data_IF_790705761344
#
_entry.id   IF_790705761344
#
_cell.length_a   1.000
_cell.length_b   1.000
_cell.length_c   1.000
_cell.angle_alpha   90.00
_cell.angle_beta   90.00
_cell.angle_gamma   90.00
#
_symmetry.space_group_name_H-M   'P 1'
#
loop_
_entity.id
_entity.type
_entity.pdbx_description
1 polymer ?
#
# COMPACT_ATOMS: atom_id res chain seq x y z
N UNK A 1 -29.17 -6.01 22.07
CA UNK A 1 -28.24 -7.23 21.84
C UNK A 1 -28.48 -7.15 19.92
N UNK A 2 -27.73 -6.41 19.23
CA UNK A 2 -28.00 -6.15 17.96
C UNK A 2 -26.82 -7.12 17.33
N UNK A 3 -27.13 -8.61 16.89
CA UNK A 3 -25.82 -9.10 16.43
C UNK A 3 -25.76 -8.56 14.69
N UNK A 4 -24.78 -7.98 14.27
CA UNK A 4 -23.93 -7.16 13.48
C UNK A 4 -23.70 -8.57 12.27
N UNK A 5 -24.02 -9.01 11.50
CA UNK A 5 -24.19 -9.62 10.75
C UNK A 5 -22.82 -9.28 9.76
N UNK A 6 -21.72 -9.62 9.80
CA UNK A 6 -20.35 -9.62 8.81
C UNK A 6 -20.95 -10.31 7.38
N UNK A 7 -21.43 -9.08 6.11
CA UNK A 7 -21.40 -9.59 4.99
C UNK A 7 -19.96 -9.58 4.44
N UNK A 8 -19.45 -10.89 4.25
CA UNK A 8 -18.05 -10.99 3.72
C UNK A 8 -18.54 -11.63 1.98
N UNK A 9 -18.02 -10.35 1.22
CA UNK A 9 -18.32 -11.13 -0.34
C UNK A 9 -16.70 -11.73 -0.74
N UNK A 10 -17.06 -13.30 -0.77
CA UNK A 10 -15.56 -13.97 -1.62
C UNK A 10 -15.98 -13.62 -2.65
N UNK A 11 -14.86 -13.41 -3.69
CA UNK A 11 -14.51 -13.80 -5.04
C UNK A 11 -14.07 -14.87 -5.32
N UNK A 12 -15.07 -15.85 -6.36
CA UNK A 12 -15.31 -17.01 -5.93
C UNK A 12 -14.50 -17.51 -7.93
N UNK A 13 -15.03 -18.38 -8.39
CA UNK A 13 -14.15 -19.32 -9.06
C UNK A 13 -13.80 -18.95 -10.59
N UNK A 14 -14.30 -17.97 -11.27
CA UNK A 14 -13.94 -17.56 -12.38
C UNK A 14 -14.83 -18.19 -13.39
N UNK A 15 -15.80 -19.14 -13.32
CA UNK A 15 -16.84 -19.40 -13.89
C UNK A 15 -18.14 -18.84 -13.73
N UNK A 16 -18.42 -18.58 -14.77
CA UNK A 16 -20.04 -17.76 -14.99
C UNK A 16 -21.09 -18.62 -13.98
N UNK A 17 -21.77 -17.35 -13.40
CA UNK A 17 -22.87 -16.96 -12.65
C UNK A 17 -22.85 -17.15 -11.25
N UNK A 18 -21.61 -15.92 -10.92
CA UNK A 18 -22.14 -16.15 -9.22
C UNK A 18 -22.12 -15.12 -9.21
N UNK A 19 -23.37 -14.92 -8.03
CA UNK A 19 -24.03 -13.77 -6.79
C UNK A 19 -23.04 -13.19 -6.80
N UNK A 20 -22.55 -12.09 -6.86
CA UNK A 20 -21.75 -11.15 -5.60
C UNK A 20 -22.20 -11.07 -4.30
N UNK A 21 -23.70 -11.31 -4.22
CA UNK A 21 -24.15 -11.70 -2.62
C UNK A 21 -24.35 -13.20 -1.89
N UNK A 22 -23.85 -13.66 -2.91
CA UNK A 22 -23.54 -14.94 -1.77
C UNK A 22 -22.79 -15.25 -0.92
N UNK A 23 -23.07 -15.88 0.56
CA UNK A 23 -22.62 -16.06 1.05
C UNK A 23 -21.49 -17.51 1.48
N UNK A 24 -20.77 -17.04 1.43
CA UNK A 24 -19.43 -17.97 1.60
C UNK A 24 -18.63 -18.36 2.80
N UNK A 25 -18.76 -20.06 2.58
CA UNK A 25 -17.93 -20.42 4.06
C UNK A 25 -16.40 -19.75 3.99
N UNK A 26 -15.68 -19.40 5.58
CA UNK A 26 -14.55 -18.86 4.84
C UNK A 26 -13.67 -20.04 5.59
N UNK A 27 -14.09 -21.38 5.85
CA UNK A 27 -13.46 -22.26 6.49
C UNK A 27 -12.59 -23.18 5.77
N UNK A 28 -12.23 -23.08 4.30
CA UNK A 28 -11.36 -23.62 3.43
C UNK A 28 -10.59 -22.78 3.28
N UNK A 29 -10.36 -21.36 3.60
CA UNK A 29 -9.52 -20.50 3.07
C UNK A 29 -8.41 -20.33 3.76
N UNK A 30 -7.22 -20.83 2.94
CA UNK A 30 -6.00 -20.69 3.62
C UNK A 30 -4.81 -19.30 4.16
N UNK A 31 -5.39 -18.42 2.97
CA UNK A 31 -4.32 -17.40 2.94
C UNK A 31 -5.59 -16.50 2.59
N UNK A 32 -4.59 -14.96 3.49
CA UNK A 32 -5.23 -14.04 3.08
C UNK A 32 -4.49 -12.83 2.20
N UNK A 33 -4.60 -12.38 1.53
CA UNK A 33 -4.36 -11.27 0.69
C UNK A 33 -4.91 -9.68 0.84
N UNK A 34 -4.11 -8.99 1.42
CA UNK A 34 -4.60 -7.21 1.18
C UNK A 34 -4.11 -6.61 0.19
N UNK A 35 -4.91 -6.03 -0.44
CA UNK A 35 -4.48 -4.88 -1.08
C UNK A 35 -5.56 -3.45 0.16
N UNK A 36 -4.77 -2.26 -0.64
CA UNK A 36 -5.52 -1.07 -0.13
C UNK A 36 -5.10 -0.01 -1.13
N UNK A 37 -5.36 1.28 -0.18
CA UNK A 37 -4.66 2.64 -1.17
C UNK A 37 -3.27 2.59 -0.65
N UNK A 38 -2.39 3.31 -1.75
CA UNK A 38 -0.71 3.95 -1.72
C UNK A 38 -0.74 4.73 -0.87
N UNK A 39 0.46 5.34 -0.41
CA UNK A 39 1.01 6.59 -0.19
C UNK A 39 0.43 7.36 1.25
N UNK A 40 -0.09 6.65 1.87
CA UNK A 40 -1.34 7.33 2.87
C UNK A 40 -0.12 7.18 4.16
N UNK A 41 -0.73 7.87 5.07
CA UNK A 41 0.65 7.65 6.81
C UNK A 41 -0.46 7.65 7.64
N UNK A 42 -0.39 6.26 8.26
CA UNK A 42 -0.45 5.92 9.90
C UNK A 42 0.75 6.46 11.07
N UNK A 43 0.53 6.74 11.68
CA UNK A 43 1.61 7.32 12.56
C UNK A 43 1.23 7.13 13.92
N UNK A 44 2.22 5.68 14.62
CA UNK A 44 2.36 5.14 15.92
C UNK A 44 3.36 5.64 16.80
N UNK A 45 2.70 5.60 17.75
CA UNK A 45 3.74 5.66 19.15
C UNK A 45 4.33 4.11 19.43
N UNK A 46 5.56 4.47 20.44
CA UNK A 46 6.11 3.29 21.46
C UNK A 46 5.40 1.77 22.09
N UNK A 47 3.68 1.92 22.08
CA UNK A 47 3.11 1.11 22.41
C UNK A 47 2.26 0.59 21.17
N UNK A 48 2.10 1.43 19.73
CA UNK A 48 1.66 0.77 18.49
C UNK A 48 0.22 1.56 18.58
N UNK A 49 -0.25 2.66 19.22
CA UNK A 49 -1.29 3.38 19.34
C UNK A 49 -0.97 3.98 18.06
N UNK A 50 -2.12 4.47 17.36
CA UNK A 50 -2.26 5.98 16.54
C UNK A 50 -2.55 6.82 17.13
N UNK A 51 -1.35 8.20 17.21
CA UNK A 51 -1.56 9.01 16.95
C UNK A 51 -2.47 9.90 16.60
N UNK A 52 -2.76 10.28 15.38
CA UNK A 52 -3.85 11.09 14.85
C UNK A 52 -4.33 10.35 13.73
N UNK A 53 -5.35 11.02 12.84
CA UNK A 53 -6.09 10.27 11.64
C UNK A 53 -5.03 10.04 10.44
N UNK A 54 -5.29 9.02 9.75
CA UNK A 54 -3.98 8.82 8.52
C UNK A 54 -4.33 9.52 7.70
N UNK A 55 -3.32 10.84 7.06
CA UNK A 55 -3.32 11.43 5.98
C UNK A 55 -3.23 10.82 4.90
N UNK A 56 -4.61 10.52 3.78
CA UNK A 56 -4.76 9.93 2.87
C UNK A 56 -3.91 10.16 1.24
N UNK A 57 -3.56 9.60 0.11
CA UNK A 57 -2.97 9.98 -0.76
C UNK A 57 -3.45 11.49 -1.84
N UNK A 58 -5.44 11.19 -1.15
CA UNK A 58 -5.90 12.42 -2.01
C UNK A 58 -5.77 13.32 -1.20
N UNK A 59 -4.82 13.90 -0.13
CA UNK A 59 -4.43 14.96 0.77
C UNK A 59 -3.37 15.85 0.59
N UNK A 60 -3.70 17.01 -0.65
CA UNK A 60 -2.69 17.69 -1.29
C UNK A 60 -2.05 19.00 -0.12
N UNK A 61 -2.02 18.28 0.96
CA UNK A 61 -1.51 19.94 1.88
C UNK A 61 0.07 19.91 1.73
N UNK A 62 0.60 18.92 1.38
CA UNK A 62 2.20 18.89 1.23
C UNK A 62 3.02 19.54 0.43
N UNK A 63 2.72 20.46 -0.47
CA UNK A 63 3.60 21.11 -1.66
C UNK A 63 4.71 21.47 -1.50
N UNK A 64 4.90 22.46 -0.66
CA UNK A 64 5.77 22.68 -0.02
C UNK A 64 6.68 21.97 0.53
N UNK A 65 6.06 21.04 1.73
CA UNK A 65 7.68 19.43 1.59
C UNK A 65 7.76 18.90 0.65
N UNK A 66 6.56 18.80 -0.31
CA UNK A 66 7.88 18.24 -1.74
C UNK A 66 8.98 19.07 -2.23
N UNK A 67 8.57 20.30 -2.37
CA UNK A 67 9.96 20.59 -2.66
C UNK A 67 11.19 20.98 -1.54
N UNK A 68 11.14 21.28 -0.46
CA UNK A 68 11.97 21.58 0.51
C UNK A 68 12.40 19.83 0.64
N UNK A 69 11.83 18.45 0.39
CA UNK A 69 12.90 17.59 -0.01
C UNK A 69 13.95 17.44 -0.84
N UNK A 70 12.79 17.79 -2.21
CA UNK A 70 13.77 17.67 -3.29
C UNK A 70 15.09 18.57 -2.81
N UNK A 71 14.42 19.64 -2.47
CA UNK A 71 15.88 20.50 -2.27
C UNK A 71 17.25 19.97 -1.06
N UNK A 72 16.82 19.21 -0.03
CA UNK A 72 17.43 18.72 1.07
C UNK A 72 17.92 17.72 0.25
N UNK A 73 17.43 16.75 -0.59
CA UNK A 73 17.91 15.12 -1.33
C UNK A 73 17.91 15.98 -3.02
N UNK A 74 18.87 16.12 -3.32
CA UNK A 74 18.86 16.64 -5.28
C UNK A 74 18.70 14.97 -5.79
N UNK A 75 19.07 14.36 -5.74
CA UNK A 75 19.44 13.29 -5.87
C UNK A 75 17.87 12.37 -5.63
N UNK A 76 17.05 12.36 -5.15
CA UNK A 76 16.37 12.48 -4.47
C UNK A 76 14.98 11.35 -5.49
N UNK A 77 15.28 11.76 -6.96
CA UNK A 77 14.45 11.24 -7.78
C UNK A 77 15.15 9.86 -8.41
N UNK A 78 16.07 10.30 -8.24
CA UNK A 78 17.47 8.91 -8.19
C UNK A 78 17.21 7.65 -7.65
N UNK A 79 17.47 8.25 -6.41
CA UNK A 79 16.63 7.00 -5.14
C UNK A 79 15.46 6.31 -5.02
N UNK A 80 14.93 7.13 -5.41
CA UNK A 80 13.24 6.71 -5.23
C UNK A 80 12.31 6.36 -6.77
N UNK A 81 13.01 6.60 -7.49
CA UNK A 81 12.73 6.64 -8.97
C UNK A 81 11.05 6.98 -9.28
N UNK A 82 10.82 8.22 -8.46
CA UNK A 82 9.48 8.89 -8.55
C UNK A 82 9.84 10.59 -8.35
N UNK A 83 9.12 11.23 -9.67
CA UNK A 83 9.27 12.47 -9.02
C UNK A 83 8.06 13.19 -7.44
N UNK A 84 8.36 13.81 -6.75
CA UNK A 84 7.55 13.99 -5.22
C UNK A 84 6.87 14.66 -5.75
N UNK A 85 5.43 14.15 -4.66
CA UNK A 85 4.15 14.81 -5.09
C UNK A 85 3.09 14.68 -3.52
N UNK A 86 2.72 15.82 -3.54
CA UNK A 86 1.92 16.10 -2.36
C UNK A 86 1.17 14.50 -1.63
N UNK A 87 1.08 14.19 -2.19
CA UNK A 87 -0.15 12.49 -2.17
C UNK A 87 1.03 11.77 -1.52
N UNK A 88 2.01 11.45 -1.80
CA UNK A 88 2.80 10.51 -1.14
C UNK A 88 3.73 10.64 0.34
N UNK A 89 3.92 9.74 0.75
CA UNK A 89 3.78 9.50 3.03
C UNK A 89 5.16 10.55 2.73
N UNK A 90 6.49 10.40 2.43
CA UNK A 90 7.62 11.44 3.06
C UNK A 90 7.35 12.71 3.24
N UNK A 91 6.56 13.73 2.25
CA UNK A 91 6.46 14.96 2.22
C UNK A 91 5.10 15.45 3.38
N UNK A 92 4.20 14.33 3.84
CA UNK A 92 3.80 14.43 4.77
C UNK A 92 4.11 14.30 6.56
N UNK A 93 5.06 13.43 6.67
CA UNK A 93 5.89 12.99 7.28
C UNK A 93 6.26 14.78 7.97
N UNK A 94 7.46 14.95 6.80
CA UNK A 94 7.95 16.30 6.88
C UNK A 94 7.05 17.61 6.85
N UNK A 95 5.38 17.74 6.72
CA UNK A 95 4.34 18.70 6.86
C UNK A 95 4.00 18.02 8.85
N UNK A 96 3.95 17.30 8.87
CA UNK A 96 3.34 16.57 10.76
C UNK A 96 4.24 17.07 11.04
N UNK A 97 5.78 17.33 11.09
CA UNK A 97 7.06 17.38 11.77
C UNK A 97 7.18 18.97 11.84
N UNK A 98 6.68 19.96 10.68
CA UNK A 98 6.34 21.49 10.63
C UNK A 98 5.07 21.92 11.83
N UNK A 99 4.55 21.81 11.37
CA UNK A 99 2.90 22.11 11.41
C UNK A 99 2.19 21.19 12.78
N UNK A 100 2.78 19.90 13.43
CA UNK A 100 2.22 19.17 14.42
C UNK A 100 3.44 18.45 14.99
N UNK A 101 4.16 19.40 15.37
CA UNK A 101 5.54 18.75 15.79
C UNK A 101 5.43 18.09 17.09
N UNK A 102 4.34 18.42 18.11
CA UNK A 102 4.40 17.68 19.64
C UNK A 102 3.96 15.91 18.77
N UNK A 103 3.31 15.71 18.04
CA UNK A 103 2.85 15.00 17.51
C UNK A 103 3.76 13.72 16.64
N UNK A 104 4.92 14.83 15.97
CA UNK A 104 5.97 14.14 15.23
C UNK A 104 7.07 13.63 16.39
N UNK A 105 7.40 14.24 17.60
CA UNK A 105 8.14 13.57 18.56
C UNK A 105 7.79 12.30 19.32
N UNK A 106 6.54 11.89 18.82
CA UNK A 106 5.82 10.54 19.64
C UNK A 106 6.13 9.59 18.86
N UNK A 107 6.24 9.93 17.25
CA UNK A 107 6.20 8.79 16.65
C UNK A 107 7.72 8.08 16.38
N UNK A 108 6.69 6.34 16.79
CA UNK A 108 7.58 5.38 16.45
C UNK A 108 7.59 4.58 15.40
N UNK A 109 7.00 4.19 15.04
CA UNK A 109 6.55 3.85 13.68
C UNK A 109 5.59 4.65 12.24
N UNK A 110 5.79 4.26 11.24
CA UNK A 110 5.23 4.82 10.06
C UNK A 110 4.75 3.57 9.58
N UNK A 111 3.39 3.91 9.12
CA UNK A 111 3.01 2.62 8.65
C UNK A 111 1.87 3.59 7.66
N UNK A 112 1.87 2.39 6.31
CA UNK A 112 0.41 2.98 5.07
C UNK A 112 -0.51 2.32 6.22
N UNK A 113 -1.51 2.42 5.48
CA UNK A 113 -3.00 2.63 6.13
C UNK A 113 -3.50 0.96 6.41
N UNK A 114 -3.08 0.17 4.84
CA UNK A 114 -3.23 -1.02 4.27
C UNK A 114 -2.21 -1.90 5.38
N UNK A 115 -1.01 -1.81 6.03
CA UNK A 115 0.12 -2.16 6.87
C UNK A 115 -0.27 -1.87 8.39
N UNK A 116 -0.76 -1.37 8.83
CA UNK A 116 -1.31 -0.77 10.08
C UNK A 116 -2.74 -1.70 9.66
N UNK A 117 -3.77 -2.10 9.15
CA UNK A 117 -4.67 -2.88 9.08
C UNK A 117 -4.10 -4.70 8.83
N UNK A 118 -3.02 -4.82 8.39
CA UNK A 118 -2.14 -5.86 8.68
C UNK A 118 -1.60 -5.79 10.22
N UNK A 119 -0.87 -5.05 10.34
CA UNK A 119 -0.72 -4.99 12.10
C UNK A 119 -1.58 -5.57 12.70
N UNK A 120 -2.66 -4.89 12.95
CA UNK A 120 -4.21 -5.20 13.15
C UNK A 120 -4.59 -6.84 13.15
N UNK A 121 -4.18 -7.43 12.29
CA UNK A 121 -4.58 -9.08 11.72
C UNK A 121 -3.42 -9.94 12.27
N UNK A 122 -2.31 -9.37 12.20
CA UNK A 122 -1.45 -10.34 12.09
C UNK A 122 -0.26 -10.05 13.75
N UNK A 123 -0.43 -8.52 14.04
CA UNK A 123 0.90 -8.32 15.23
C UNK A 123 2.09 -8.10 14.52
N UNK A 124 2.21 -8.22 13.52
CA UNK A 124 3.41 -7.74 12.50
C UNK A 124 3.63 -6.76 11.45
N UNK A 125 4.97 -6.36 11.69
CA UNK A 125 5.18 -4.97 11.24
C UNK A 125 5.66 -5.55 10.07
N UNK A 126 5.52 -5.71 8.62
CA UNK A 126 5.47 -5.83 7.47
C UNK A 126 4.89 -4.76 6.37
N UNK A 127 5.82 -4.28 5.38
CA UNK A 127 5.14 -3.47 4.05
C UNK A 127 5.84 -4.05 3.05
N UNK A 128 4.86 -4.03 1.84
CA UNK A 128 4.94 -4.66 0.65
C UNK A 128 5.87 -3.55 -0.21
N UNK A 129 7.14 -4.24 -0.89
CA UNK A 129 7.90 -3.58 -1.76
C UNK A 129 7.17 -2.50 -2.67
N UNK A 130 6.43 -2.93 -3.35
CA UNK A 130 6.02 -2.31 -4.29
C UNK A 130 4.77 -0.83 -3.30
N UNK A 131 4.02 -1.02 -2.13
CA UNK A 131 3.86 -0.03 -1.40
C UNK A 131 4.79 0.96 -1.33
N UNK A 132 5.94 0.37 -0.64
CA UNK A 132 7.35 1.10 0.07
C UNK A 132 7.58 1.84 -1.16
N UNK A 133 7.78 1.58 -2.20
CA UNK A 133 8.21 2.26 -3.35
C UNK A 133 7.67 4.01 -3.56
N UNK A 134 5.98 3.99 -2.97
CA UNK A 134 4.83 5.12 -2.88
C UNK A 134 5.47 5.78 -1.45
N UNK A 135 6.33 5.58 -0.74
CA UNK A 135 6.79 6.28 0.30
C UNK A 135 7.67 7.73 -0.03
N UNK A 136 8.45 7.39 -1.30
CA UNK A 136 9.89 8.35 -1.17
C UNK A 136 10.46 8.21 -0.51
N UNK A 137 10.85 6.97 0.47
CA UNK A 137 11.90 6.35 1.25
C UNK A 137 12.41 5.22 0.64
N UNK A 138 11.88 4.11 -0.18
CA UNK A 138 13.03 3.17 -0.76
C UNK A 138 13.53 3.55 -1.79
N UNK A 139 14.80 3.11 -1.33
CA UNK A 139 16.00 3.20 -2.43
C UNK A 139 15.47 2.01 -3.78
N UNK A 140 15.15 2.22 -4.46
CA UNK A 140 14.78 1.86 -6.05
C UNK A 140 15.47 0.12 -6.15
N UNK A 141 17.15 0.89 -6.50
CA UNK A 141 17.80 0.39 -7.14
C UNK A 141 18.38 -0.89 -5.80
N UNK A 142 18.31 -0.87 -4.85
CA UNK A 142 18.93 -1.67 -3.45
C UNK A 142 17.53 -2.32 -3.26
N UNK A 143 16.61 -2.05 -3.44
CA UNK A 143 15.14 -2.62 -2.65
C UNK A 143 14.99 -2.54 -1.59
N UNK A 144 15.59 -1.31 -0.94
CA UNK A 144 15.72 -1.24 0.63
C UNK A 144 15.11 0.61 1.28
N UNK A 145 15.24 0.31 2.05
CA UNK A 145 14.82 1.92 2.88
C UNK A 145 16.42 2.67 2.49
N UNK A 146 16.25 3.95 2.03
CA UNK A 146 17.13 4.79 1.87
C UNK A 146 17.32 5.73 3.22
N UNK A 147 18.74 5.40 3.40
CA UNK A 147 19.35 6.33 5.00
C UNK A 147 18.85 7.67 4.91
N UNK A 148 19.37 8.31 3.70
CA UNK A 148 19.63 9.37 3.01
C UNK A 148 18.30 10.15 3.20
N UNK A 149 17.09 9.45 2.20
CA UNK A 149 15.71 9.91 2.11
C UNK A 149 15.09 9.40 3.68
N UNK A 150 15.27 8.98 4.22
CA UNK A 150 14.40 8.86 5.95
C UNK A 150 15.28 9.89 6.41
N UNK A 151 16.63 10.09 6.90
CA UNK A 151 17.20 11.28 7.60
C UNK A 151 16.95 12.66 7.28
N UNK A 152 16.19 12.73 5.75
CA UNK A 152 15.36 13.98 5.39
C UNK A 152 14.24 14.65 5.93
N UNK A 153 14.02 13.81 6.37
CA UNK A 153 12.58 13.51 7.23
C UNK A 153 12.76 13.32 8.52
N UNK A 154 13.92 13.45 9.85
CA UNK A 154 14.32 12.77 10.37
C UNK A 154 13.60 11.61 11.11
N UNK A 155 14.16 10.97 10.17
CA UNK A 155 13.65 9.63 10.36
C UNK A 155 14.86 8.70 10.43
N UNK A 156 14.58 7.39 11.12
CA UNK A 156 15.93 6.43 10.96
C UNK A 156 14.72 5.05 10.45
N UNK A 157 15.41 4.14 10.04
CA UNK A 157 15.27 2.54 9.87
C UNK A 157 14.34 1.95 10.87
N UNK A 158 14.53 2.44 12.35
CA UNK A 158 14.05 2.21 12.84
C UNK A 158 12.31 2.03 13.24
N UNK A 159 11.89 3.55 12.28
CA UNK A 159 10.19 3.80 12.08
C UNK A 159 9.80 3.03 11.22
N UNK A 160 10.61 2.43 10.39
CA UNK A 160 10.29 1.26 9.32
C UNK A 160 9.23 0.20 9.71
N UNK A 161 8.67 -0.28 9.07
CA UNK A 161 8.61 -1.80 8.70
C UNK A 161 9.50 -2.49 8.18
N UNK A 162 9.29 -3.88 8.13
CA UNK A 162 10.83 -4.82 7.29
C UNK A 162 9.51 -4.94 6.18
N UNK A 163 10.57 -5.23 4.98
CA UNK A 163 10.31 -4.92 3.65
C UNK A 163 9.76 -6.73 2.65
N UNK A 164 8.88 -6.78 2.49
CA UNK A 164 8.56 -8.16 1.91
C UNK A 164 7.77 -8.07 0.36
N UNK A 165 8.58 -9.15 -0.40
CA UNK A 165 7.50 -9.43 -1.71
C UNK A 165 6.20 -9.23 -1.46
N UNK A 166 5.66 -9.12 -2.86
CA UNK A 166 3.72 -9.05 -2.68
C UNK A 166 3.66 -10.49 -2.66
N UNK A 167 4.30 -11.62 -2.75
CA UNK A 167 3.71 -12.87 -2.85
C UNK A 167 4.18 -13.68 -1.60
N UNK A 168 5.11 -13.07 -0.95
CA UNK A 168 5.62 -13.23 0.97
C UNK A 168 4.84 -13.38 1.99
N UNK A 169 4.72 -14.56 2.49
CA UNK A 169 4.19 -14.70 4.09
C UNK A 169 4.67 -13.53 4.89
N UNK A 170 3.65 -12.80 5.52
CA UNK A 170 4.17 -11.60 6.55
C UNK A 170 3.23 -11.71 7.84
N UNK A 171 2.97 -12.96 8.51
CA UNK A 171 2.39 -13.02 9.67
C UNK A 171 1.39 -14.11 9.24
N UNK A 172 0.60 -14.66 10.48
CA UNK A 172 -0.22 -15.55 10.60
C UNK A 172 -1.24 -14.75 11.30
N UNK A 173 -2.76 -15.09 11.20
CA UNK A 173 -3.93 -14.06 11.06
C UNK A 173 -3.60 -14.58 12.89
N UNK A 174 -4.34 -13.65 13.38
CA UNK A 174 -4.48 -13.33 15.08
C UNK A 174 -5.69 -14.70 15.88
N UNK A 175 -5.45 -15.27 16.32
CA UNK A 175 -6.53 -16.07 16.82
C UNK A 175 -7.80 -15.64 17.19
N UNK A 176 -7.86 -14.09 17.86
CA UNK A 176 -8.84 -13.52 18.30
C UNK A 176 -9.60 -13.08 16.72
N UNK A 177 -8.79 -12.68 15.94
CA UNK A 177 -9.35 -12.23 14.24
C UNK A 177 -10.25 -13.57 13.87
N UNK A 178 -8.96 -14.29 13.85
CA UNK A 178 -9.92 -16.04 13.13
C UNK A 178 -11.09 -16.07 14.02
N UNK A 179 -11.15 -16.64 14.80
CA UNK A 179 -12.22 -16.42 16.15
C UNK A 179 -13.23 -15.40 15.59
N UNK A 180 -13.06 -14.30 15.83
CA UNK A 180 -14.27 -13.38 15.36
C UNK A 180 -14.82 -13.47 14.12
N UNK A 181 -14.45 -13.72 12.90
CA UNK A 181 -14.64 -14.00 11.51
C UNK A 181 -15.07 -15.68 11.11
N UNK A 182 -14.83 -16.65 12.08
CA UNK A 182 -15.31 -18.11 12.30
C UNK A 182 -14.44 -18.73 11.06
N UNK A 183 -12.93 -18.23 11.24
CA UNK A 183 -12.07 -18.93 9.62
C UNK A 183 -11.24 -19.36 10.61
N UNK A 184 -10.52 -20.62 9.78
CA UNK A 184 -9.81 -21.07 10.48
C UNK A 184 -8.21 -20.33 10.86
N UNK A 185 -6.70 -20.61 11.61
CA UNK A 185 -5.77 -20.17 11.32
C UNK A 185 -5.08 -20.05 9.72
N UNK A 186 -5.24 -18.87 9.33
CA UNK A 186 -4.48 -18.76 7.90
C UNK A 186 -3.20 -17.51 7.95
N UNK A 187 -2.60 -17.93 7.19
CA UNK A 187 -1.32 -17.52 6.64
C UNK A 187 -1.95 -16.02 5.77
N UNK A 188 -1.31 -14.73 6.24
CA UNK A 188 -1.43 -13.47 6.04
C UNK A 188 0.16 -12.83 5.30
N UNK A 189 -0.24 -12.77 3.43
CA UNK A 189 0.44 -12.57 2.39
C UNK A 189 0.43 -11.12 2.56
N UNK A 190 1.85 -10.71 1.69
CA UNK A 190 2.28 -9.03 1.90
C UNK A 190 1.13 -8.45 1.17
N UNK A 191 0.71 -9.57 -0.01
CA UNK A 191 -0.59 -8.52 -0.98
C UNK A 191 0.17 -7.32 -1.63
N UNK A 192 -0.33 -6.31 -2.59
CA UNK A 192 0.18 -5.42 -3.60
C UNK A 192 -1.11 -4.26 -3.18
N UNK A 193 -0.20 -2.74 -4.14
CA UNK A 193 -1.02 -2.23 -4.26
C UNK A 193 -2.45 -2.17 -5.50
N UNK A 194 -3.05 -1.47 -5.41
CA UNK A 194 -4.43 -1.28 -5.83
C UNK A 194 -4.27 -0.60 -7.20
N UNK A 195 -2.85 -0.24 -7.92
CA UNK A 195 -2.78 -0.16 -8.91
C UNK A 195 -2.97 -1.13 -10.13
N UNK A 196 -3.00 -1.01 -11.31
CA UNK A 196 -3.64 -1.85 -12.35
C UNK A 196 -2.00 -3.02 -12.65
N UNK A 197 -1.20 -2.75 -11.50
CA UNK A 197 0.24 -3.25 -11.88
C UNK A 197 0.22 -4.53 -11.22
N UNK A 198 -1.05 -5.29 -10.50
CA UNK A 198 -1.13 -6.06 -9.43
C UNK A 198 -1.93 -7.38 -10.35
N UNK A 199 -1.12 -7.72 -11.77
CA UNK A 199 -1.76 -8.38 -12.71
C UNK A 199 -0.22 -9.81 -12.96
N UNK A 200 1.23 -9.47 -12.12
CA UNK A 200 1.41 -10.50 -12.72
C UNK A 200 1.10 -11.50 -11.62
N UNK A 201 0.74 -12.65 -12.29
CA UNK A 201 0.55 -13.85 -12.17
C UNK A 201 2.00 -14.42 -12.11
N UNK A 202 2.48 -14.97 -11.25
CA UNK A 202 4.46 -15.44 -11.16
C UNK A 202 4.08 -16.47 -9.61
N UNK A 203 3.55 -17.80 -10.32
CA UNK A 203 4.22 -19.30 -9.49
C UNK A 203 3.56 -18.58 -7.50
N UNK A 204 2.29 -19.29 -7.39
CA UNK A 204 2.18 -19.46 -6.05
C UNK A 204 2.81 -21.28 -5.92
N UNK A 205 3.41 -21.48 -4.60
CA UNK A 205 3.85 -22.75 -4.67
C UNK A 205 2.96 -23.52 -4.28
N UNK A 206 2.00 -22.75 -4.03
CA UNK A 206 0.91 -23.76 -3.61
C UNK A 206 -0.33 -23.58 -3.78
N UNK A 207 -1.40 -24.85 -4.37
CA UNK A 207 -3.00 -24.42 -4.87
C UNK A 207 -3.40 -23.38 -3.81
N UNK A 208 -2.95 -22.13 -4.18
CA UNK A 208 -4.44 -21.58 -3.44
C UNK A 208 -5.21 -21.19 -4.20
N UNK A 209 -6.84 -21.66 -3.88
CA UNK A 209 -7.89 -21.95 -4.78
C UNK A 209 -8.74 -20.29 -4.37
N UNK A 210 -8.26 -19.52 -3.61
CA UNK A 210 -9.05 -18.05 -3.60
C UNK A 210 -8.12 -16.95 -2.99
N UNK A 211 -8.35 -15.66 -3.81
CA UNK A 211 -7.52 -14.24 -3.43
C UNK A 211 -8.95 -13.32 -3.48
N UNK A 212 -9.40 -12.65 -2.05
CA UNK A 212 -9.92 -11.79 -1.91
C UNK A 212 -9.42 -10.57 -2.37
N UNK A 213 -9.77 -9.95 -2.94
CA UNK A 213 -9.84 -8.27 -3.96
C UNK A 213 -10.76 -7.49 -3.25
N UNK A 214 -9.75 -6.58 -2.67
CA UNK A 214 -10.46 -5.06 -2.26
C UNK A 214 -10.16 -3.95 -3.00
N UNK A 215 -10.15 -3.09 -4.32
CA UNK A 215 -10.00 -2.00 -3.97
C UNK A 215 -11.29 -1.01 -5.26
N UNK A 216 -11.87 0.23 -5.12
CA UNK A 216 -12.59 0.71 -5.97
C UNK A 216 -12.49 1.67 -7.14
N UNK A 217 -10.92 1.70 -7.40
CA UNK A 217 -10.15 2.43 -8.72
C UNK A 217 -9.39 2.15 -9.51
N UNK A 218 -9.39 2.70 -10.90
CA UNK A 218 -8.51 1.41 -11.68
C UNK A 218 -7.50 2.83 -12.80
N UNK A 219 -6.23 2.79 -12.41
CA UNK A 219 -5.42 3.88 -13.24
C UNK A 219 -4.57 3.54 -13.88
N UNK A 220 -4.78 3.24 -15.24
CA UNK A 220 -3.84 2.36 -16.33
C UNK A 220 -2.61 3.61 -16.40
N UNK A 221 -1.74 2.84 -16.09
CA UNK A 221 -0.15 2.98 -16.36
C UNK A 221 0.66 2.10 -17.49
N UNK A 222 1.29 2.80 -18.58
CA UNK A 222 1.63 1.54 -19.22
C UNK A 222 2.96 0.85 -18.33
N UNK A 223 3.17 0.13 -19.00
CA UNK A 223 4.04 -1.09 -18.47
C UNK A 223 5.13 -0.98 -19.61
N UNK A 224 6.38 -0.10 -18.97
CA UNK A 224 7.78 -0.02 -19.91
C UNK A 224 8.23 -1.23 -18.98
N UNK A 225 8.72 -2.17 -20.20
CA UNK A 225 9.87 -3.12 -20.43
C UNK A 225 11.14 -2.45 -20.27
N UNK A 226 12.20 -1.77 -19.65
CA UNK A 226 13.69 -0.95 -20.43
C UNK A 226 13.60 0.15 -19.77
N UNK A 227 14.78 -0.03 -19.28
CA UNK A 227 15.57 1.46 -18.64
C UNK A 227 14.97 2.78 -19.90
N UNK A 228 14.41 3.75 -19.86
CA UNK A 228 14.52 5.06 -20.69
C UNK A 228 15.32 5.98 -20.69
N UNK A 229 17.04 5.49 -21.06
CA UNK A 229 17.41 6.54 -21.07
C UNK A 229 17.99 6.52 -23.05
N UNK A 230 16.97 7.35 -23.54
CA UNK A 230 17.30 7.70 -24.63
C UNK A 230 16.26 9.13 -25.41
N UNK A 231 17.21 9.99 -25.30
CA UNK A 231 15.89 11.14 -25.53
C UNK A 231 15.19 11.75 -27.35
N UNK A 232 15.10 10.26 -27.56
CA UNK A 232 14.43 10.35 -28.76
C UNK A 232 12.99 9.75 -29.05
N UNK A 233 12.35 9.38 -28.11
CA UNK A 233 10.50 9.04 -28.67
C UNK A 233 10.02 10.04 -28.92
N UNK A 234 9.34 10.46 -29.68
CA UNK A 234 8.36 11.11 -29.62
C UNK A 234 7.16 10.15 -29.43
N UNK A 235 6.46 10.83 -28.79
CA UNK A 235 4.65 9.69 -28.87
C UNK A 235 4.04 10.69 -29.26
N UNK A 236 2.97 10.28 -30.94
CA UNK A 236 2.38 10.56 -31.43
C UNK A 236 0.72 10.18 -30.59
N UNK A 237 0.18 10.71 -30.11
CA UNK A 237 -0.74 10.35 -29.67
C UNK A 237 -2.06 10.74 -30.67
N UNK A 238 -2.69 9.32 -30.92
CA UNK A 238 -4.06 9.28 -31.67
C UNK A 238 -5.07 9.41 -31.02
N UNK A 239 -5.86 10.43 -30.93
CA UNK A 239 -6.93 10.49 -29.99
C UNK A 239 -8.59 9.53 -30.90
N UNK A 240 -9.11 9.18 -30.61
CA UNK A 240 -10.27 8.93 -31.09
C UNK A 240 -11.62 9.45 -30.32
N UNK A 241 -12.59 10.07 -30.96
CA UNK A 241 -13.60 10.54 -29.96
C UNK A 241 -14.82 9.83 -29.86
N UNK A 242 -15.44 8.94 -28.35
CA UNK A 242 -16.55 8.52 -28.07
C UNK A 242 -17.49 9.35 -28.45
N UNK A 243 -18.49 8.83 -29.39
CA UNK A 243 -20.10 9.65 -29.34
C UNK A 243 -20.62 9.29 -28.25
N UNK A 244 -21.17 10.10 -27.82
CA UNK A 244 -22.53 10.41 -26.31
C UNK A 244 -23.40 9.49 -27.21
N UNK A 245 -24.39 8.84 -26.52
CA UNK A 245 -26.01 8.81 -26.49
C UNK A 245 -26.51 8.51 -25.32
N UNK A 246 -27.55 9.28 -25.60
CA UNK A 246 -28.71 9.60 -24.56
C UNK A 246 -29.94 8.49 -25.38
N UNK A 247 -30.24 8.14 -24.46
CA UNK A 247 -31.50 7.65 -23.70
C UNK A 247 -31.85 7.18 -22.51
#
# INVERSE_FOLDING_TARGET
MVGARSRTVVAGDGHGDENPGAQHSLRDVKALGIAGQMHGATLLDKSLQVLRPAILWNDGRCAEECQLLEDKVSASRQITGNLMMPGFTAPKLLWVQRHEAAVFSQVDKVLLPKDYLRLRMTGELASDMSDAAGTMWLDVARRDWSDEMLAACDLSRDAMPALFEGSDVTGQLRPEVAQAWNMPPALVVGGGATTPRARSGSAWPMPVRRCCRWAPQASTSPSVKGSLANPKARCTASAMPCRAAGI
#
